data_IF_455703379823
#
_entry.id   IF_455703379823
#
_cell.length_a   1.000
_cell.length_b   1.000
_cell.length_c   1.000
_cell.angle_alpha   90.00
_cell.angle_beta   90.00
_cell.angle_gamma   90.00
#
_symmetry.space_group_name_H-M   'P 1'
#
loop_
_entity.id
_entity.type
_entity.pdbx_description
1 polymer ?
#
# COMPACT_ATOMS: atom_id res chain seq x y z
N UNK A 1 31.08 -44.74 -12.86
CA UNK A 1 30.67 -43.53 -13.60
C UNK A 1 30.95 -42.45 -12.85
N UNK A 2 31.75 -41.37 -13.68
CA UNK A 2 32.12 -40.27 -12.60
C UNK A 2 31.43 -39.50 -12.16
N UNK A 3 31.16 -38.65 -10.89
CA UNK A 3 29.63 -38.40 -9.77
C UNK A 3 30.17 -36.91 -9.94
N UNK A 4 29.75 -35.67 -11.09
CA UNK A 4 30.22 -34.17 -10.77
C UNK A 4 29.28 -33.97 -9.57
N UNK A 5 29.65 -33.56 -8.38
CA UNK A 5 29.58 -32.82 -7.79
C UNK A 5 29.54 -31.49 -7.27
N UNK A 6 28.26 -30.63 -7.45
CA UNK A 6 28.36 -28.90 -7.43
C UNK A 6 29.00 -28.68 -6.33
N UNK A 7 29.49 -27.52 -5.73
CA UNK A 7 30.13 -26.88 -4.88
C UNK A 7 29.28 -26.03 -4.30
N UNK A 8 29.25 -26.49 -2.85
CA UNK A 8 28.26 -25.34 -2.39
C UNK A 8 28.51 -23.99 -1.93
N UNK A 9 27.32 -23.12 -2.00
CA UNK A 9 27.85 -21.19 -2.23
C UNK A 9 26.89 -21.00 -0.97
N UNK A 10 27.15 -19.68 -0.56
CA UNK A 10 26.82 -19.45 0.33
C UNK A 10 26.14 -17.94 -0.05
N UNK A 11 24.96 -17.59 0.48
CA UNK A 11 24.58 -16.16 -0.11
C UNK A 11 24.65 -14.81 1.17
N UNK A 12 25.15 -14.03 1.35
CA UNK A 12 25.75 -12.89 2.25
C UNK A 12 24.58 -11.79 1.94
N UNK A 13 23.66 -11.60 2.84
CA UNK A 13 22.30 -10.64 3.29
C UNK A 13 22.86 -9.14 2.89
N UNK A 14 23.56 -8.58 3.22
CA UNK A 14 23.72 -7.34 3.12
C UNK A 14 24.65 -6.88 1.83
N UNK A 15 25.59 -7.90 1.40
CA UNK A 15 26.33 -7.54 -0.02
C UNK A 15 25.27 -8.26 -1.25
N UNK A 16 24.05 -8.75 -0.98
CA UNK A 16 23.48 -9.62 -2.11
C UNK A 16 24.15 -10.46 -3.05
N UNK A 17 25.15 -10.94 -2.87
CA UNK A 17 25.96 -11.81 -3.47
C UNK A 17 26.38 -13.50 -3.04
N UNK A 18 26.51 -14.51 -3.71
CA UNK A 18 26.98 -15.44 -3.73
C UNK A 18 28.46 -15.41 -3.88
N UNK A 19 29.02 -16.25 -2.07
CA UNK A 19 30.12 -16.40 -1.94
C UNK A 19 30.62 -17.92 -2.10
N UNK A 20 31.83 -18.96 -2.72
CA UNK A 20 32.04 -19.88 -1.76
C UNK A 20 31.78 -20.13 -0.65
N UNK A 21 31.52 -21.29 0.06
CA UNK A 21 31.16 -21.61 0.94
C UNK A 21 32.20 -22.17 2.04
N UNK A 22 33.68 -21.74 1.52
CA UNK A 22 34.66 -22.02 2.37
C UNK A 22 35.06 -21.08 3.41
N UNK A 23 35.26 -21.53 4.97
CA UNK A 23 35.21 -21.30 6.05
C UNK A 23 36.13 -19.29 5.32
N UNK A 24 37.57 -19.68 5.33
CA UNK A 24 38.32 -18.46 4.37
C UNK A 24 37.32 -17.61 3.66
N UNK A 25 37.18 -18.22 3.29
CA UNK A 25 36.17 -17.06 1.98
C UNK A 25 35.62 -16.75 2.93
N UNK A 26 34.52 -17.13 3.21
CA UNK A 26 33.36 -16.26 4.27
C UNK A 26 33.52 -15.67 4.94
N UNK A 27 34.70 -16.05 6.01
CA UNK A 27 35.82 -14.67 6.69
C UNK A 27 36.18 -13.55 6.33
N UNK A 28 37.19 -13.41 4.95
CA UNK A 28 37.32 -12.92 4.26
C UNK A 28 36.50 -11.96 3.94
N UNK A 29 35.55 -12.12 3.51
CA UNK A 29 34.18 -11.73 2.83
C UNK A 29 33.81 -10.76 3.86
N UNK A 30 33.64 -10.97 4.98
CA UNK A 30 32.80 -10.70 6.61
C UNK A 30 33.48 -9.65 6.53
N UNK A 31 35.04 -9.96 6.92
CA UNK A 31 35.93 -8.70 7.37
C UNK A 31 36.33 -7.64 6.20
N UNK A 32 35.73 -7.85 5.14
CA UNK A 32 35.85 -6.90 3.56
C UNK A 32 35.24 -5.70 3.89
N UNK A 33 36.04 -4.64 3.73
CA UNK A 33 35.06 -3.03 3.92
C UNK A 33 33.92 -2.97 3.46
N UNK A 34 33.77 -3.56 2.01
CA UNK A 34 32.42 -3.57 1.51
C UNK A 34 31.61 -4.14 2.42
N UNK A 35 31.96 -5.42 2.86
CA UNK A 35 30.23 -5.90 4.39
C UNK A 35 30.20 -5.44 5.32
N UNK A 36 31.11 -4.66 5.73
CA UNK A 36 30.75 -3.72 6.76
C UNK A 36 30.32 -2.35 6.71
N UNK A 37 30.59 -1.83 5.55
CA UNK A 37 30.05 -0.31 5.11
C UNK A 37 28.80 -0.91 4.72
N UNK A 38 28.19 -1.82 3.97
CA UNK A 38 26.78 -2.04 3.79
C UNK A 38 26.57 -2.72 4.83
N UNK A 39 26.90 -3.33 6.05
CA UNK A 39 26.11 -3.58 6.78
C UNK A 39 25.69 -2.35 7.76
N UNK A 40 26.42 -1.59 8.03
CA UNK A 40 26.38 -0.12 8.96
C UNK A 40 25.36 1.05 7.95
N UNK A 41 25.26 0.72 6.85
CA UNK A 41 24.03 1.18 5.65
C UNK A 41 22.91 0.22 5.99
N UNK A 42 22.97 -0.73 6.55
CA UNK A 42 21.66 -1.53 6.98
C UNK A 42 21.34 -1.39 7.80
N UNK A 43 22.25 -1.67 8.99
CA UNK A 43 21.32 -0.84 10.55
C UNK A 43 21.19 0.98 10.06
N UNK A 44 21.50 1.88 9.36
CA UNK A 44 21.55 2.75 9.80
C UNK A 44 20.06 3.09 8.94
N UNK A 45 19.87 2.07 8.04
CA UNK A 45 18.03 2.64 6.53
C UNK A 45 17.06 1.67 7.83
N UNK A 46 17.59 0.48 8.62
CA UNK A 46 16.59 0.35 9.73
C UNK A 46 15.81 1.31 10.98
N UNK A 47 16.71 2.26 11.49
CA UNK A 47 16.26 2.86 12.00
C UNK A 47 15.64 3.97 11.35
N UNK A 48 15.97 4.42 10.01
CA UNK A 48 14.80 5.58 9.25
C UNK A 48 13.95 5.51 8.85
N UNK A 49 14.14 4.04 8.46
CA UNK A 49 12.62 2.99 8.21
C UNK A 49 11.76 3.14 9.40
N UNK A 50 12.52 2.55 10.88
CA UNK A 50 11.43 2.80 11.70
C UNK A 50 10.41 3.94 12.27
N UNK A 51 11.38 5.25 11.89
CA UNK A 51 10.98 6.69 12.05
C UNK A 51 10.02 7.01 11.13
N UNK A 52 10.42 6.72 9.83
CA UNK A 52 9.34 7.01 8.91
C UNK A 52 8.19 6.25 9.22
N UNK A 53 7.92 5.26 9.52
CA UNK A 53 6.94 4.09 9.79
C UNK A 53 6.25 4.39 10.81
N UNK A 54 6.70 5.29 11.91
CA UNK A 54 6.25 5.68 12.71
C UNK A 54 5.57 6.85 12.36
N UNK A 55 6.05 8.39 11.43
CA UNK A 55 5.23 9.05 11.28
C UNK A 55 4.13 8.76 10.01
N UNK A 56 4.47 7.63 9.44
CA UNK A 56 3.25 7.41 8.65
C UNK A 56 2.02 6.75 9.36
N UNK A 57 2.53 6.58 10.28
CA UNK A 57 1.45 5.51 11.50
C UNK A 57 0.28 6.55 11.90
N UNK A 58 1.49 7.95 12.50
CA UNK A 58 0.36 8.81 13.00
C UNK A 58 -0.37 9.51 12.32
N UNK A 59 0.03 9.75 11.10
CA UNK A 59 -1.07 10.50 9.98
C UNK A 59 -1.86 10.08 9.64
N UNK A 60 -1.69 8.52 9.33
CA UNK A 60 -2.91 7.47 9.54
C UNK A 60 -3.86 7.48 11.03
N UNK A 61 -3.54 7.34 11.98
CA UNK A 61 -4.26 8.09 13.16
C UNK A 61 -4.74 9.07 12.97
N UNK A 62 -4.54 10.32 12.95
CA UNK A 62 -4.78 11.27 12.52
C UNK A 62 -5.81 11.75 11.33
N UNK A 63 -5.54 10.99 10.49
CA UNK A 63 -6.35 10.97 9.10
C UNK A 63 -8.04 9.84 9.76
N UNK A 64 -7.75 8.65 10.36
CA UNK A 64 -8.93 8.06 10.94
C UNK A 64 -9.35 8.42 11.91
N UNK A 65 -9.32 9.38 12.62
CA UNK A 65 -9.64 10.38 13.83
C UNK A 65 -10.95 11.16 13.10
N UNK A 66 -10.26 11.73 11.87
CA UNK A 66 -10.57 12.69 11.16
C UNK A 66 -12.26 12.40 10.06
N UNK A 67 -11.81 11.20 9.92
CA UNK A 67 -12.90 10.63 8.90
C UNK A 67 -14.07 9.77 10.03
N UNK A 68 -13.27 9.75 11.25
CA UNK A 68 -14.56 8.87 12.21
C UNK A 68 -15.29 9.98 12.87
N UNK A 69 -14.52 11.21 13.09
CA UNK A 69 -15.74 12.56 13.68
C UNK A 69 -16.41 12.90 12.19
N UNK A 70 -16.04 12.89 10.61
CA UNK A 70 -16.92 13.35 9.94
C UNK A 70 -18.05 12.25 9.65
N UNK A 71 -17.87 10.76 10.02
CA UNK A 71 -19.11 10.14 9.87
C UNK A 71 -20.01 10.19 10.86
N UNK A 72 -19.55 10.33 12.22
CA UNK A 72 -20.25 11.02 13.42
C UNK A 72 -21.16 11.75 13.02
N UNK A 73 -20.38 12.66 13.20
CA UNK A 73 -21.48 14.13 12.40
C UNK A 73 -22.43 13.98 10.90
N UNK A 74 -22.03 13.35 10.20
CA UNK A 74 -23.04 12.76 9.37
C UNK A 74 -24.73 12.03 10.25
N UNK A 75 -24.05 10.87 10.98
CA UNK A 75 -24.86 10.14 11.34
C UNK A 75 -25.93 10.85 12.08
N UNK A 76 -25.44 11.54 13.09
CA UNK A 76 -26.09 12.20 13.53
C UNK A 76 -27.05 13.32 13.45
N UNK A 77 -26.96 13.78 11.84
CA UNK A 77 -27.97 14.62 10.51
C UNK A 77 -28.82 14.01 10.25
N UNK A 78 -28.40 12.46 10.12
CA UNK A 78 -29.24 11.11 9.22
C UNK A 78 -30.60 10.79 10.07
N UNK A 79 -29.88 10.67 11.49
CA UNK A 79 -31.23 10.15 12.68
C UNK A 79 -31.56 11.22 12.77
N UNK A 80 -31.07 12.82 12.93
CA UNK A 80 -32.13 13.82 13.50
C UNK A 80 -33.43 13.75 11.73
N UNK A 81 -32.75 13.33 10.70
CA UNK A 81 -34.29 13.36 9.61
C UNK A 81 -34.66 12.98 9.58
N UNK A 82 -34.57 11.46 9.95
CA UNK A 82 -34.84 10.32 10.14
C UNK A 82 -36.67 10.44 11.41
N UNK A 83 -36.03 10.84 12.40
CA UNK A 83 -37.29 10.81 13.34
C UNK A 83 -37.59 12.32 14.27
N UNK A 84 -38.20 13.27 13.94
CA UNK A 84 -38.11 14.04 14.87
C UNK A 84 -39.29 13.83 15.69
N UNK A 85 -39.11 12.99 16.41
CA UNK A 85 -40.39 12.96 17.42
C UNK A 85 -39.95 11.39 18.63
N UNK A 86 -39.19 10.74 18.19
CA UNK A 86 -38.98 9.51 19.00
C UNK A 86 -38.00 10.00 20.24
N UNK A 87 -38.04 10.20 21.27
CA UNK A 87 -37.03 9.99 22.05
C UNK A 87 -36.87 8.71 22.31
N UNK A 88 -35.77 7.92 22.21
CA UNK A 88 -34.94 6.79 22.20
C UNK A 88 -33.72 6.76 22.56
N UNK A 89 -33.70 6.04 23.27
CA UNK A 89 -32.31 5.82 24.41
C UNK A 89 -31.39 4.53 23.39
N UNK A 90 -31.54 4.42 22.29
CA UNK A 90 -31.03 2.89 21.55
C UNK A 90 -29.55 3.60 21.07
N UNK A 91 -28.92 3.26 22.17
CA UNK A 91 -27.75 3.03 22.00
C UNK A 91 -27.57 1.71 21.01
N UNK A 92 -27.34 2.11 19.44
CA UNK A 92 -26.96 1.09 18.35
C UNK A 92 -25.55 1.03 18.76
N UNK A 93 -24.73 0.08 18.60
CA UNK A 93 -23.98 -0.43 18.59
C UNK A 93 -22.22 0.58 17.48
N UNK A 94 -21.11 0.38 17.51
CA UNK A 94 -20.96 1.10 16.49
C UNK A 94 -20.74 0.31 14.97
N UNK A 95 -20.68 0.72 13.99
CA UNK A 95 -21.21 0.13 12.50
C UNK A 95 -20.20 -1.40 12.38
N UNK A 96 -20.90 -2.23 12.27
CA UNK A 96 -19.93 -3.54 12.21
C UNK A 96 -18.64 -3.43 11.56
N UNK A 97 -17.64 -3.95 12.35
CA UNK A 97 -16.67 -4.01 11.78
C UNK A 97 -16.53 -5.24 10.70
N UNK A 98 -17.10 -4.58 9.20
CA UNK A 98 -17.52 -6.01 8.35
C UNK A 98 -15.76 -6.23 8.04
N UNK A 99 -15.52 -7.09 8.78
CA UNK A 99 -14.61 -8.22 8.55
C UNK A 99 -15.15 -9.27 7.21
N UNK A 100 -15.15 -8.39 6.19
CA UNK A 100 -15.31 -8.42 4.73
C UNK A 100 -14.48 -10.12 4.30
N UNK A 101 -14.50 -11.18 5.10
CA UNK A 101 -14.10 -11.93 4.65
C UNK A 101 -15.09 -12.12 3.26
N UNK A 102 -14.92 -11.51 2.19
CA UNK A 102 -14.84 -12.09 1.10
C UNK A 102 -14.81 -12.83 0.37
N UNK A 103 -15.96 -13.78 0.70
CA UNK A 103 -15.62 -14.66 -0.34
C UNK A 103 -15.79 -15.12 -1.65
N UNK A 104 -14.05 -15.32 -2.16
CA UNK A 104 -14.16 -15.09 -3.24
C UNK A 104 -14.21 -16.17 -3.86
N UNK A 105 -15.61 -16.32 -4.47
CA UNK A 105 -16.00 -17.09 -5.78
C UNK A 105 -15.01 -17.21 -6.77
N UNK A 106 -13.83 -17.94 -6.34
CA UNK A 106 -12.88 -18.25 -7.69
C UNK A 106 -13.22 -17.93 -9.09
N UNK A 107 -12.61 -16.61 -9.69
CA UNK A 107 -12.29 -16.24 -10.88
C UNK A 107 -10.48 -16.60 -10.53
N UNK A 108 -9.70 -17.45 -10.97
CA UNK A 108 -8.56 -18.02 -11.00
C UNK A 108 -8.15 -16.80 -11.41
N UNK A 109 -7.39 -15.75 -10.30
CA UNK A 109 -5.88 -14.81 -10.30
C UNK A 109 -5.00 -15.47 -9.44
N UNK A 110 -4.12 -16.24 -10.10
CA UNK A 110 -3.10 -16.49 -9.91
C UNK A 110 -1.96 -15.54 -9.38
N UNK A 111 -2.06 -14.68 -8.36
CA UNK A 111 -1.18 -14.18 -7.67
C UNK A 111 -0.04 -14.35 -7.59
N UNK A 112 1.32 -14.30 -8.55
CA UNK A 112 2.89 -14.23 -8.58
C UNK A 112 2.92 -12.73 -8.31
N UNK A 113 3.50 -12.76 -7.22
CA UNK A 113 4.16 -11.10 -6.91
C UNK A 113 5.38 -11.50 -7.76
N UNK A 114 5.53 -10.77 -8.63
CA UNK A 114 6.89 -9.94 -9.16
C UNK A 114 7.22 -8.97 -9.50
N UNK A 115 8.11 -8.35 -8.10
CA UNK A 115 8.47 -6.82 -8.21
C UNK A 115 9.66 -6.88 -8.73
N UNK A 116 9.63 -6.47 -10.28
CA UNK A 116 10.58 -5.71 -10.87
C UNK A 116 10.32 -5.77 -12.34
N UNK A 117 10.13 -4.56 -13.00
CA UNK A 117 10.75 -4.13 -14.15
C UNK A 117 10.41 -2.73 -14.11
N UNK A 118 11.60 -2.45 -14.98
CA UNK A 118 12.11 -1.13 -15.70
C UNK A 118 11.41 0.13 -16.18
N UNK A 119 11.17 1.14 -15.53
CA UNK A 119 10.07 2.65 -16.29
C UNK A 119 11.68 3.54 -16.85
N UNK A 120 11.97 2.22 -18.11
CA UNK A 120 12.11 2.82 -19.52
C UNK A 120 11.67 4.23 -19.45
N UNK A 121 12.03 4.72 -19.81
CA UNK A 121 11.42 6.53 -20.56
C UNK A 121 11.36 6.66 -22.11
N UNK A 122 9.87 6.81 -22.60
CA UNK A 122 9.64 6.75 -23.69
C UNK A 122 8.28 7.60 -23.95
N UNK A 123 8.16 9.27 -24.55
CA UNK A 123 7.87 10.22 -24.91
C UNK A 123 6.36 10.08 -25.46
N UNK A 124 5.54 10.94 -25.18
CA UNK A 124 4.59 10.89 -26.54
C UNK A 124 3.10 11.60 -25.61
N UNK A 125 3.07 12.77 -25.81
CA UNK A 125 1.44 13.93 -25.85
C UNK A 125 0.47 12.76 -26.36
N UNK A 126 -0.96 13.37 -25.32
CA UNK A 126 -2.18 13.71 -25.54
C UNK A 126 -3.10 14.50 -24.28
N UNK A 127 -3.08 15.72 -23.89
CA UNK A 127 -3.94 16.57 -22.96
C UNK A 127 -5.31 15.99 -23.54
N UNK A 128 -6.01 15.47 -22.42
CA UNK A 128 -7.35 15.05 -22.23
C UNK A 128 -7.88 16.51 -21.38
N UNK A 129 -8.49 17.32 -21.99
CA UNK A 129 -9.15 18.27 -21.89
C UNK A 129 -10.40 17.80 -21.51
N UNK A 130 -10.83 18.11 -19.58
CA UNK A 130 -12.13 17.85 -19.50
C UNK A 130 -13.37 18.71 -19.54
N UNK A 131 -14.32 17.87 -20.22
CA UNK A 131 -15.25 18.54 -21.31
C UNK A 131 -16.47 19.78 -19.98
N UNK A 132 -16.70 20.41 -20.13
CA UNK A 132 -17.74 22.17 -19.90
C UNK A 132 -18.93 21.55 -19.64
N UNK A 133 -19.76 21.72 -18.90
CA UNK A 133 -21.25 21.35 -18.54
C UNK A 133 -22.29 22.58 -19.42
N UNK A 134 -22.44 22.20 -20.15
CA UNK A 134 -24.15 23.31 -20.70
C UNK A 134 -25.43 22.69 -19.77
N UNK A 135 -26.17 23.55 -19.62
CA UNK A 135 -27.69 22.83 -19.49
C UNK A 135 -28.39 23.20 -20.25
N UNK A 136 -29.26 22.24 -21.37
CA UNK A 136 -30.31 22.37 -22.37
C UNK A 136 -31.45 23.29 -22.30
N UNK A 137 -31.95 24.29 -22.13
CA UNK A 137 -33.02 24.56 -22.13
C UNK A 137 -33.82 24.52 -23.98
N UNK A 138 -34.76 23.56 -23.53
CA UNK A 138 -35.86 23.17 -24.67
C UNK A 138 -36.98 24.11 -24.75
N UNK A 139 -36.99 25.03 -26.23
CA UNK A 139 -37.99 25.57 -26.77
C UNK A 139 -38.99 24.86 -26.79
N UNK A 140 -40.29 25.39 -26.65
CA UNK A 140 -41.54 24.89 -27.19
C UNK A 140 -42.22 25.97 -28.16
N UNK A 141 -42.24 25.41 -29.63
CA UNK A 141 -43.09 26.21 -30.43
C UNK A 141 -44.25 26.07 -30.56
N UNK A 142 -45.54 27.01 -30.32
CA UNK A 142 -46.59 26.43 -30.94
C UNK A 142 -47.42 27.76 -31.51
N UNK A 143 -48.12 27.81 -32.33
CA UNK A 143 -48.95 29.10 -33.21
C UNK A 143 -50.23 29.34 -32.29
N UNK A 144 -50.49 30.93 -32.74
CA UNK A 144 -51.55 31.36 -34.19
C UNK A 144 -51.49 32.67 -33.76
#
# INVERSE_FOLDING_TARGET
ADYWVSQKKHWCQYCRIYIADNKPSRSMHEQGKKHKDNMEKFLRNIYRKEEADKKEQDKVKQELKRIEQAAMKQYKRDVALENPGANSLSSFPPPPIINTTYNLSTHSHKSYYDVSSQHEIGDESTESVIGEWRPSGGKKTFNR
#
